data_IF_904786921410
#
_entry.id   IF_904786921410
#
_cell.length_a   1.000
_cell.length_b   1.000
_cell.length_c   1.000
_cell.angle_alpha   90.00
_cell.angle_beta   90.00
_cell.angle_gamma   90.00
#
_symmetry.space_group_name_H-M   'P 1'
#
loop_
_entity.id
_entity.type
_entity.pdbx_description
1 polymer ?
#
# COMPACT_ATOMS: atom_id res chain seq x y z
N UNK A 1 -1.58 20.12 -11.09
CA UNK A 1 -1.63 18.70 -11.70
C UNK A 1 -2.27 18.20 -11.47
N UNK A 2 -3.82 17.76 -12.57
CA UNK A 2 -4.67 16.55 -12.01
C UNK A 2 -4.29 15.29 -11.94
N UNK A 3 -4.76 14.61 -11.05
CA UNK A 3 -4.74 13.34 -11.03
C UNK A 3 -5.41 11.92 -11.39
N UNK A 4 -6.06 11.22 -12.61
CA UNK A 4 -6.54 10.40 -13.42
C UNK A 4 -6.14 8.98 -12.86
N UNK A 5 -7.51 8.24 -12.98
CA UNK A 5 -6.46 6.78 -12.80
C UNK A 5 -7.25 6.33 -14.26
N UNK A 6 -6.14 5.47 -14.98
CA UNK A 6 -6.04 4.83 -16.56
C UNK A 6 -6.70 3.43 -16.29
N UNK A 7 -8.27 3.05 -16.19
CA UNK A 7 -9.21 1.75 -16.26
C UNK A 7 -10.34 1.40 -16.81
N UNK A 8 -10.57 0.31 -16.83
CA UNK A 8 -11.98 -0.03 -16.93
C UNK A 8 -12.77 -0.88 -16.41
N UNK A 9 -11.75 -1.88 -15.51
CA UNK A 9 -12.84 -2.94 -14.56
C UNK A 9 -13.28 -2.17 -13.47
N UNK A 10 -14.45 -2.32 -12.70
CA UNK A 10 -15.12 -1.33 -11.95
C UNK A 10 -14.86 -1.84 -10.71
N UNK A 11 -14.15 -3.03 -10.50
CA UNK A 11 -13.94 -3.32 -8.98
C UNK A 11 -12.69 -2.65 -8.67
N UNK A 12 -11.36 -2.51 -9.26
CA UNK A 12 -10.25 -1.84 -9.29
C UNK A 12 -10.78 -0.47 -8.83
N UNK A 13 -11.33 0.07 -10.16
CA UNK A 13 -12.03 1.33 -9.48
C UNK A 13 -12.37 1.71 -8.84
N UNK A 14 -13.70 1.23 -7.79
CA UNK A 14 -14.45 1.34 -6.61
C UNK A 14 -13.34 1.59 -5.65
N UNK A 15 -12.06 0.40 -5.44
CA UNK A 15 -11.37 0.04 -4.56
C UNK A 15 -10.00 1.21 -5.00
N UNK A 16 -9.42 1.49 -6.01
CA UNK A 16 -8.76 3.16 -5.90
C UNK A 16 -9.17 3.81 -5.68
N UNK A 17 -10.58 4.35 -5.93
CA UNK A 17 -10.88 5.91 -5.26
C UNK A 17 -11.94 5.32 -4.07
N UNK A 18 -11.89 4.59 -3.35
CA UNK A 18 -11.61 4.32 -1.68
C UNK A 18 -10.21 4.44 -1.27
N UNK A 19 -9.14 4.48 -1.90
CA UNK A 19 -7.76 4.28 -0.80
C UNK A 19 -7.76 5.78 -1.64
N UNK A 20 -7.92 6.28 -2.94
CA UNK A 20 -7.42 7.48 -2.95
C UNK A 20 -8.41 8.52 -3.52
N UNK A 21 -9.24 8.75 -2.23
CA UNK A 21 -10.66 10.09 -2.49
C UNK A 21 -10.24 11.09 -3.30
N UNK A 22 -8.80 11.59 -3.53
CA UNK A 22 -8.54 13.03 -3.73
C UNK A 22 -8.25 12.78 -5.04
N UNK A 23 -8.25 11.86 -6.06
CA UNK A 23 -8.05 11.60 -7.29
C UNK A 23 -9.48 12.48 -8.17
N UNK A 24 -8.73 13.12 -9.02
CA UNK A 24 -9.33 14.07 -10.40
C UNK A 24 -10.37 13.46 -10.87
N UNK A 25 -10.41 12.32 -11.36
CA UNK A 25 -11.18 11.34 -12.45
C UNK A 25 -10.72 9.89 -12.79
N UNK A 26 -11.75 9.80 -13.96
CA UNK A 26 -11.05 8.12 -14.49
C UNK A 26 -10.73 8.50 -15.81
N UNK A 27 -10.22 8.10 -16.34
CA UNK A 27 -9.76 8.00 -18.08
C UNK A 27 -9.98 6.06 -19.11
N UNK A 28 -11.29 6.24 -19.27
CA UNK A 28 -11.48 4.56 -19.64
C UNK A 28 -11.38 4.71 -21.33
N UNK A 29 -11.02 3.72 -21.58
CA UNK A 29 -10.65 3.37 -23.30
C UNK A 29 -11.64 1.98 -23.92
N UNK A 30 -12.15 2.15 -24.91
CA UNK A 30 -12.98 0.46 -25.58
C UNK A 30 -11.87 -0.47 -25.33
N UNK A 31 -10.32 -0.17 -25.88
CA UNK A 31 -9.27 -1.23 -25.40
C UNK A 31 -9.85 -2.14 -24.07
N UNK A 32 -9.73 -1.44 -23.47
CA UNK A 32 -9.74 -1.83 -21.90
C UNK A 32 -11.62 -2.39 -21.77
N UNK A 33 -12.21 -1.94 -21.86
CA UNK A 33 -13.76 -2.24 -21.87
C UNK A 33 -13.94 -3.95 -22.84
N UNK A 34 -13.16 -4.05 -24.05
CA UNK A 34 -12.97 -5.08 -24.78
C UNK A 34 -12.14 -5.65 -24.33
N UNK A 35 -11.39 -6.18 -23.78
CA UNK A 35 -10.19 -6.76 -22.37
C UNK A 35 -11.01 -7.69 -21.75
N UNK A 36 -11.95 -6.72 -21.28
CA UNK A 36 -12.48 -7.20 -19.90
C UNK A 36 -14.10 -7.46 -20.13
N UNK A 37 -14.17 -7.40 -21.46
CA UNK A 37 -15.70 -8.18 -22.01
C UNK A 37 -16.83 -7.49 -21.82
N UNK A 38 -16.90 -6.53 -21.36
CA UNK A 38 -17.82 -5.53 -21.31
C UNK A 38 -18.99 -5.42 -22.75
N UNK A 39 -20.36 -5.63 -22.03
CA UNK A 39 -21.31 -5.65 -23.62
C UNK A 39 -22.10 -4.70 -23.78
N UNK A 40 -22.23 -4.83 -22.18
CA UNK A 40 -23.48 -2.81 -22.04
C UNK A 40 -22.50 -1.84 -21.53
N UNK A 41 -21.90 -1.32 -23.16
CA UNK A 41 -20.92 -0.11 -22.69
C UNK A 41 -21.54 1.45 -21.94
N UNK A 42 -22.95 1.04 -22.09
CA UNK A 42 -24.07 2.36 -22.04
C UNK A 42 -23.82 2.35 -20.22
N UNK A 43 -24.48 1.24 -19.81
CA UNK A 43 -24.65 0.80 -18.31
C UNK A 43 -23.65 0.83 -17.43
N UNK A 44 -22.28 0.81 -17.95
CA UNK A 44 -21.13 0.67 -17.47
C UNK A 44 -20.83 1.68 -16.92
N UNK A 45 -20.80 3.05 -18.56
CA UNK A 45 -20.76 4.37 -18.43
C UNK A 45 -21.49 5.03 -17.54
N UNK A 46 -22.71 4.66 -17.51
CA UNK A 46 -23.56 5.44 -16.10
C UNK A 46 -23.48 4.68 -15.31
N UNK A 47 -23.13 3.60 -14.51
CA UNK A 47 -22.89 3.10 -13.26
C UNK A 47 -21.17 4.26 -13.03
N UNK A 48 -19.99 4.04 -13.97
CA UNK A 48 -19.34 4.86 -13.47
C UNK A 48 -19.01 6.21 -13.35
N UNK A 49 -20.19 6.52 -13.99
CA UNK A 49 -20.10 8.48 -13.74
C UNK A 49 -20.58 9.07 -12.73
N UNK A 50 -21.39 7.50 -11.48
CA UNK A 50 -21.96 7.95 -10.58
C UNK A 50 -21.21 7.67 -9.17
N UNK A 51 -19.60 6.58 -9.69
CA UNK A 51 -18.91 6.31 -8.77
C UNK A 51 -17.50 7.63 -8.75
N UNK A 52 -17.40 7.74 -9.94
CA UNK A 52 -15.95 8.62 -9.76
C UNK A 52 -16.00 10.37 -10.08
N UNK A 53 -15.63 11.50 -9.41
CA UNK A 53 -15.92 12.85 -9.80
C UNK A 53 -15.71 13.25 -11.16
N UNK A 54 -14.83 12.83 -12.12
CA UNK A 54 -15.01 13.15 -13.49
C UNK A 54 -14.83 11.66 -14.51
N UNK A 55 -15.31 11.84 -15.26
CA UNK A 55 -15.15 10.41 -16.06
C UNK A 55 -15.32 10.85 -17.31
N UNK A 56 -14.47 10.22 -18.14
CA UNK A 56 -13.85 10.17 -19.21
C UNK A 56 -13.89 9.16 -20.70
N UNK A 57 -14.76 9.33 -21.39
CA UNK A 57 -15.17 8.35 -22.09
C UNK A 57 -15.05 8.63 -23.72
N UNK A 58 -14.71 7.43 -25.14
CA UNK A 58 -14.75 7.92 -26.17
C UNK A 58 -16.12 8.42 -26.80
N UNK A 59 -16.14 9.28 -27.33
CA UNK A 59 -16.93 9.54 -28.27
C UNK A 59 -16.20 9.27 -29.97
N UNK A 60 -16.73 8.37 -30.99
CA UNK A 60 -16.12 7.75 -32.33
C UNK A 60 -17.25 7.93 -33.35
N UNK A 61 -16.86 7.94 -34.35
CA UNK A 61 -17.56 8.04 -35.49
C UNK A 61 -16.57 8.38 -36.84
N UNK A 62 -17.51 7.86 -38.04
CA UNK A 62 -17.23 8.18 -39.30
C UNK A 62 -16.57 9.73 -39.47
N UNK A 63 -17.77 10.60 -39.63
CA UNK A 63 -17.61 11.53 -39.51
C UNK A 63 -17.59 12.42 -38.45
N UNK A 64 -17.73 13.50 -38.68
CA UNK A 64 -17.48 14.87 -37.30
C UNK A 64 -19.21 15.21 -37.30
N UNK A 65 -20.07 14.91 -37.55
CA UNK A 65 -21.51 15.06 -37.10
C UNK A 65 -21.67 13.89 -36.64
N UNK A 66 -21.01 12.52 -36.90
CA UNK A 66 -21.33 11.12 -36.37
C UNK A 66 -20.80 11.33 -34.84
N UNK A 67 -19.37 11.83 -34.98
CA UNK A 67 -19.26 11.81 -33.59
C UNK A 67 -19.84 12.97 -32.72
N UNK A 68 -20.10 13.95 -32.92
CA UNK A 68 -21.45 14.81 -32.54
C UNK A 68 -22.18 14.09 -31.89
N UNK A 69 -22.95 13.50 -32.57
CA UNK A 69 -24.38 12.81 -32.38
C UNK A 69 -23.88 11.39 -31.33
N UNK A 70 -22.65 10.74 -31.04
CA UNK A 70 -22.36 9.94 -30.22
C UNK A 70 -22.39 10.32 -28.93
N UNK A 71 -21.49 11.89 -28.81
CA UNK A 71 -21.36 12.47 -27.61
C UNK A 71 -23.16 12.98 -27.10
N UNK A 72 -23.63 13.23 -27.79
CA UNK A 72 -24.98 13.99 -27.33
C UNK A 72 -26.11 12.82 -27.05
N UNK A 73 -25.41 11.72 -27.48
CA UNK A 73 -26.33 10.38 -27.57
C UNK A 73 -26.42 9.96 -26.08
N UNK A 74 -24.46 10.07 -26.19
CA UNK A 74 -24.34 9.53 -24.19
C UNK A 74 -24.53 10.43 -23.63
N UNK A 75 -24.98 11.65 -23.84
CA UNK A 75 -25.44 12.91 -22.69
C UNK A 75 -26.53 12.75 -22.29
N UNK A 76 -27.62 12.12 -23.45
CA UNK A 76 -28.95 12.03 -23.16
C UNK A 76 -29.06 10.26 -22.15
N UNK A 77 -27.83 9.96 -22.19
CA UNK A 77 -28.11 8.82 -21.03
C UNK A 77 -28.04 9.21 -19.97
N UNK A 78 -28.00 10.73 -19.32
CA UNK A 78 -27.97 10.99 -17.84
C UNK A 78 -26.25 11.26 -17.86
N UNK A 79 -25.59 12.07 -18.61
CA UNK A 79 -24.19 12.16 -17.71
C UNK A 79 -24.18 13.46 -17.91
N UNK A 80 -23.81 14.06 -16.55
CA UNK A 80 -23.45 15.66 -16.35
C UNK A 80 -22.21 15.97 -17.46
N UNK A 81 -22.48 16.86 -18.11
CA UNK A 81 -21.27 17.78 -19.04
C UNK A 81 -20.48 18.66 -17.74
N UNK A 82 -20.43 18.57 -16.73
CA UNK A 82 -19.50 19.56 -16.20
C UNK A 82 -18.91 18.16 -15.64
N UNK A 83 -18.77 17.10 -15.28
CA UNK A 83 -18.16 15.96 -15.04
C UNK A 83 -17.67 14.89 -16.29
N UNK A 84 -18.62 15.26 -17.42
CA UNK A 84 -18.39 14.36 -18.27
C UNK A 84 -17.23 14.76 -19.83
N UNK A 85 -15.91 14.09 -19.82
CA UNK A 85 -15.15 14.48 -21.10
C UNK A 85 -15.43 13.60 -21.92
N UNK A 86 -15.36 13.90 -23.27
CA UNK A 86 -15.20 13.37 -24.62
C UNK A 86 -13.77 13.04 -24.97
N UNK A 87 -13.93 12.21 -25.18
CA UNK A 87 -12.53 11.58 -25.76
C UNK A 87 -12.72 11.32 -27.57
N UNK A 88 -11.84 11.75 -28.34
CA UNK A 88 -11.80 11.83 -29.79
C UNK A 88 -10.31 11.91 -30.27
N UNK A 89 -10.14 11.15 -31.05
CA UNK A 89 -8.60 10.48 -32.28
C UNK A 89 -7.64 12.25 -32.59
N UNK A 90 -7.21 12.37 -32.34
CA UNK A 90 -6.71 13.54 -33.68
C UNK A 90 -6.65 13.25 -34.61
N UNK A 91 -7.37 14.07 -35.66
CA UNK A 91 -7.77 14.14 -37.36
C UNK A 91 -8.52 14.95 -37.28
N UNK A 92 -8.30 15.46 -38.98
CA UNK A 92 -9.04 16.21 -39.12
C UNK A 92 -10.55 16.29 -38.59
N UNK A 93 -11.36 14.91 -39.06
CA UNK A 93 -12.64 14.68 -38.23
C UNK A 93 -12.57 14.85 -36.97
N UNK A 94 -11.98 14.52 -36.42
CA UNK A 94 -11.89 14.56 -34.56
C UNK A 94 -11.54 16.01 -34.48
N UNK A 95 -10.81 17.17 -34.86
CA UNK A 95 -10.90 18.26 -34.47
C UNK A 95 -11.82 18.88 -35.02
N UNK A 96 -12.90 18.70 -36.19
CA UNK A 96 -13.42 19.57 -36.42
C UNK A 96 -14.84 19.38 -35.53
N UNK A 97 -15.03 18.20 -35.04
CA UNK A 97 -15.97 17.41 -34.29
C UNK A 97 -15.26 18.46 -32.86
N UNK A 98 -14.19 17.95 -32.28
CA UNK A 98 -14.16 19.05 -31.18
C UNK A 98 -13.99 20.28 -30.92
N UNK A 99 -14.20 21.22 -32.20
CA UNK A 99 -14.46 22.09 -32.22
C UNK A 99 -16.06 22.66 -31.96
N UNK A 100 -17.11 21.83 -32.73
CA UNK A 100 -18.26 21.86 -32.66
C UNK A 100 -18.98 21.50 -31.27
N UNK A 101 -18.16 20.44 -30.82
CA UNK A 101 -18.73 20.14 -29.04
C UNK A 101 -18.37 21.00 -28.17
N UNK A 102 -17.08 21.87 -28.28
CA UNK A 102 -16.68 22.87 -27.86
C UNK A 102 -17.27 24.15 -27.55
N UNK A 103 -17.71 24.60 -28.72
CA UNK A 103 -18.56 25.87 -28.99
C UNK A 103 -20.31 25.46 -28.04
N UNK A 104 -20.86 23.84 -28.39
CA UNK A 104 -21.81 23.84 -27.71
C UNK A 104 -21.91 23.59 -26.16
N UNK A 105 -20.49 23.68 -25.57
CA UNK A 105 -20.00 23.99 -23.93
C UNK A 105 -19.97 22.36 -23.63
N UNK A 106 -19.48 21.41 -24.70
CA UNK A 106 -19.17 20.25 -24.26
C UNK A 106 -17.44 20.33 -23.83
N UNK A 107 -16.83 19.28 -22.72
CA UNK A 107 -15.68 19.08 -22.75
C UNK A 107 -14.93 18.12 -23.39
N UNK A 108 -13.55 18.49 -24.46
CA UNK A 108 -13.44 17.54 -25.17
C UNK A 108 -11.86 16.95 -24.73
N UNK A 109 -11.51 15.92 -25.10
CA UNK A 109 -9.90 15.67 -24.53
C UNK A 109 -9.65 14.79 -25.89
N UNK A 110 -8.64 15.08 -26.75
CA UNK A 110 -8.04 15.21 -28.23
C UNK A 110 -6.58 13.86 -27.74
N UNK A 111 -6.93 12.97 -28.06
CA UNK A 111 -5.85 12.00 -27.71
C UNK A 111 -5.19 11.50 -29.17
N UNK A 112 -4.53 10.28 -29.15
CA UNK A 112 -3.57 9.70 -29.98
C UNK A 112 -2.85 10.93 -30.04
N UNK A 113 -2.43 11.74 -29.42
CA UNK A 113 -1.16 13.04 -30.14
C UNK A 113 0.50 12.53 -30.14
N UNK A 114 0.69 12.43 -31.01
CA UNK A 114 2.14 11.95 -30.92
C UNK A 114 3.53 13.20 -31.73
N UNK A 115 2.44 14.16 -31.87
CA UNK A 115 3.88 15.43 -32.70
C UNK A 115 2.80 16.68 -32.09
N UNK A 116 3.78 17.36 -32.15
CA UNK A 116 3.39 19.06 -31.44
C UNK A 116 2.33 19.76 -32.74
N UNK A 117 2.57 19.46 -33.80
CA UNK A 117 1.45 19.84 -34.84
C UNK A 117 0.19 19.32 -34.86
N UNK A 118 0.02 17.96 -34.42
CA UNK A 118 -1.34 17.19 -33.79
C UNK A 118 -1.93 17.99 -32.41
N UNK A 119 -0.74 18.34 -31.90
CA UNK A 119 -1.53 19.14 -30.35
C UNK A 119 -1.92 20.48 -30.98
N UNK A 120 -1.00 21.50 -31.47
CA UNK A 120 -1.53 22.61 -31.78
C UNK A 120 -2.29 22.77 -32.43
N UNK A 121 -3.05 22.20 -33.45
CA UNK A 121 -4.28 21.72 -33.99
C UNK A 121 -5.13 21.50 -33.43
N UNK A 122 -5.17 20.71 -31.82
CA UNK A 122 -5.77 20.59 -31.16
C UNK A 122 -6.63 21.86 -30.16
N UNK A 123 -5.08 22.45 -29.32
CA UNK A 123 -4.99 23.51 -28.76
C UNK A 123 -6.40 24.81 -29.77
N UNK A 124 -6.11 24.36 -31.12
CA UNK A 124 -6.97 25.46 -32.09
C UNK A 124 -8.23 25.04 -31.71
N UNK A 125 -8.48 23.69 -31.73
CA UNK A 125 -9.70 23.65 -32.14
C UNK A 125 -10.57 23.38 -30.59
N UNK A 126 -9.79 24.03 -29.62
CA UNK A 126 -10.70 24.16 -28.44
C UNK A 126 -10.68 23.01 -27.61
N UNK A 127 -9.97 22.37 -27.57
CA UNK A 127 -9.94 20.65 -26.65
C UNK A 127 -9.55 21.56 -25.35
N UNK A 128 -10.38 20.65 -24.33
CA UNK A 128 -10.39 21.13 -22.85
C UNK A 128 -9.13 20.10 -22.65
N UNK A 129 -8.54 18.88 -23.16
CA UNK A 129 -7.44 18.65 -22.55
C UNK A 129 -7.02 17.90 -24.46
N UNK A 130 -5.50 18.11 -24.05
CA UNK A 130 -4.54 17.04 -25.31
C UNK A 130 -3.74 16.10 -24.62
N UNK A 131 -3.57 15.16 -25.05
CA UNK A 131 -3.41 13.74 -24.55
C UNK A 131 -2.18 13.29 -25.76
N UNK A 132 -0.86 13.44 -25.46
CA UNK A 132 0.22 12.71 -25.60
C UNK A 132 0.40 11.30 -25.61
N UNK A 133 0.85 10.05 -25.92
CA UNK A 133 0.75 8.93 -25.76
C UNK A 133 2.13 8.40 -25.59
N UNK A 134 3.02 8.87 -24.41
CA UNK A 134 3.93 8.80 -24.25
C UNK A 134 4.80 7.59 -23.82
N UNK A 135 4.24 6.25 -23.15
CA UNK A 135 4.71 5.00 -23.16
C UNK A 135 4.90 4.71 -25.01
N UNK A 136 3.72 4.68 -25.61
CA UNK A 136 3.27 4.24 -26.42
C UNK A 136 4.93 4.67 -27.69
N UNK A 137 4.97 5.75 -27.84
CA UNK A 137 6.14 6.95 -28.56
C UNK A 137 7.27 6.56 -27.58
N UNK A 138 7.73 6.16 -26.46
CA UNK A 138 9.32 5.26 -26.17
C UNK A 138 9.03 3.63 -26.35
N UNK A 139 7.74 3.30 -26.50
CA UNK A 139 7.75 2.18 -26.88
C UNK A 139 8.07 1.94 -28.15
N UNK A 140 8.43 2.82 -29.19
CA UNK A 140 8.87 2.89 -30.74
C UNK A 140 10.67 3.73 -30.96
N UNK A 141 10.80 3.93 -29.88
CA UNK A 141 12.19 4.67 -29.73
C UNK A 141 11.99 5.97 -29.49
N UNK A 142 11.28 6.82 -29.21
CA UNK A 142 10.87 8.27 -29.81
C UNK A 142 11.57 8.82 -28.31
N UNK A 143 11.86 10.23 -28.35
CA UNK A 143 11.47 11.23 -26.81
C UNK A 143 10.73 11.49 -27.13
N UNK A 144 9.31 10.67 -26.50
CA UNK A 144 8.16 11.38 -25.61
C UNK A 144 8.52 12.51 -24.99
N UNK A 145 9.07 12.56 -24.02
CA UNK A 145 9.22 13.51 -23.16
C UNK A 145 9.13 15.17 -23.47
N UNK A 146 10.48 15.02 -24.46
CA UNK A 146 10.83 16.44 -25.07
C UNK A 146 9.59 16.78 -25.54
N UNK A 147 8.49 15.78 -26.58
CA UNK A 147 7.13 16.52 -26.98
C UNK A 147 6.44 16.95 -26.47
N UNK A 148 5.70 16.36 -24.95
CA UNK A 148 5.14 16.65 -24.00
C UNK A 148 5.50 17.97 -23.00
N UNK A 149 7.05 18.19 -22.97
CA UNK A 149 7.47 19.55 -22.73
C UNK A 149 7.48 20.75 -23.65
N UNK A 150 7.37 19.99 -25.15
CA UNK A 150 7.21 21.02 -26.30
C UNK A 150 5.40 21.42 -26.02
N UNK A 151 5.24 20.55 -26.12
CA UNK A 151 3.29 21.12 -25.77
C UNK A 151 2.66 21.81 -24.02
N UNK A 152 3.51 21.70 -23.87
CA UNK A 152 3.11 22.68 -22.14
C UNK A 152 3.81 23.94 -22.35
N UNK A 153 4.92 23.97 -23.10
CA UNK A 153 5.62 25.42 -23.15
C UNK A 153 4.62 26.00 -24.09
N UNK A 154 4.11 25.10 -24.92
CA UNK A 154 3.23 25.66 -26.48
C UNK A 154 1.94 25.95 -25.61
N UNK A 155 1.53 25.72 -24.61
CA UNK A 155 0.00 26.11 -23.93
C UNK A 155 0.58 26.82 -23.48
N UNK A 156 1.61 27.58 -21.96
CA UNK A 156 1.99 28.40 -21.43
C UNK A 156 2.40 29.77 -22.35
N UNK A 157 3.31 29.72 -23.56
CA UNK A 157 3.29 30.61 -24.35
C UNK A 157 2.69 30.98 -25.13
N UNK A 158 1.58 30.28 -25.59
CA UNK A 158 0.31 31.37 -26.79
C UNK A 158 -0.97 31.36 -25.85
N UNK A 159 -0.92 30.90 -24.30
CA UNK A 159 -1.64 31.54 -23.45
C UNK A 159 -3.23 30.62 -23.92
N UNK A 160 -3.14 29.22 -24.27
CA UNK A 160 -4.23 27.93 -24.12
C UNK A 160 -4.72 27.84 -22.63
N UNK A 161 -5.66 27.54 -22.95
CA UNK A 161 -6.66 27.05 -21.92
C UNK A 161 -6.96 25.38 -21.83
N UNK A 162 -6.51 24.99 -22.74
CA UNK A 162 -6.04 23.38 -22.82
C UNK A 162 -5.25 22.47 -22.08
N UNK A 163 -5.20 21.62 -20.88
CA UNK A 163 -4.65 20.78 -20.15
C UNK A 163 -3.76 19.63 -21.11
N UNK A 164 -2.57 19.77 -20.85
CA UNK A 164 -1.80 18.78 -21.15
C UNK A 164 -1.72 17.43 -20.48
N UNK A 165 -2.51 16.47 -21.18
CA UNK A 165 -2.44 14.91 -20.12
C UNK A 165 -1.50 13.88 -20.57
N UNK A 166 -0.45 14.15 -19.50
CA UNK A 166 0.79 12.32 -19.64
C UNK A 166 -0.10 11.44 -19.82
N UNK A 167 0.14 10.67 -21.05
CA UNK A 167 -0.83 9.67 -20.29
C UNK A 167 0.11 8.31 -21.12
N UNK A 168 -0.50 6.99 -21.40
CA UNK A 168 0.50 6.13 -21.45
C UNK A 168 1.58 5.52 -20.78
N UNK A 169 0.87 5.57 -19.28
CA UNK A 169 2.19 5.57 -18.31
C UNK A 169 2.63 4.34 -18.20
N UNK A 170 4.22 3.82 -18.35
CA UNK A 170 4.25 2.65 -18.02
C UNK A 170 5.07 2.59 -16.60
N UNK A 171 5.73 3.34 -16.10
CA UNK A 171 6.89 3.63 -14.96
C UNK A 171 6.69 4.64 -13.85
N UNK A 172 6.98 3.89 -13.16
CA UNK A 172 6.93 5.05 -11.46
C UNK A 172 7.63 6.48 -12.12
N UNK A 173 8.99 5.91 -12.79
CA UNK A 173 9.66 7.42 -13.75
C UNK A 173 8.76 8.30 -14.29
N UNK A 174 8.00 7.78 -15.11
CA UNK A 174 6.80 8.63 -15.74
C UNK A 174 6.11 9.31 -15.51
N UNK A 175 5.51 9.20 -14.05
CA UNK A 175 4.92 9.73 -13.07
C UNK A 175 5.59 11.29 -12.45
N UNK A 176 7.29 10.86 -12.06
CA UNK A 176 8.02 11.79 -11.87
C UNK A 176 8.38 12.64 -12.88
N UNK A 177 8.56 12.40 -14.62
CA UNK A 177 9.29 13.25 -15.49
C UNK A 177 7.78 14.13 -15.48
N UNK A 178 6.51 13.43 -15.42
CA UNK A 178 5.17 14.30 -15.83
C UNK A 178 5.60 16.09 -14.45
N UNK A 179 5.30 15.32 -13.07
CA UNK A 179 5.74 16.19 -12.49
C UNK A 179 7.08 17.33 -12.96
N UNK A 180 8.49 16.89 -13.22
CA UNK A 180 9.74 17.44 -13.65
C UNK A 180 9.17 18.64 -15.18
N UNK A 181 8.46 17.80 -15.67
CA UNK A 181 7.68 18.93 -16.91
C UNK A 181 7.15 19.95 -17.08
N UNK A 182 6.22 19.63 -15.44
CA UNK A 182 4.70 20.56 -15.11
C UNK A 182 3.71 20.05 -16.46
N UNK A 183 3.25 19.16 -16.38
CA UNK A 183 2.33 18.62 -17.20
C UNK A 183 0.57 19.34 -16.67
N UNK A 184 0.00 19.61 -16.88
CA UNK A 184 -1.00 19.95 -16.43
C UNK A 184 -2.18 18.47 -16.05
N UNK A 185 -2.16 17.82 -16.43
CA UNK A 185 -3.12 16.85 -15.86
C UNK A 185 -1.75 15.18 -16.34
N UNK A 186 -2.31 14.31 -15.57
CA UNK A 186 -2.05 12.48 -15.77
C UNK A 186 -2.74 12.23 -15.59
N UNK A 187 -2.90 10.49 -16.69
CA UNK A 187 -3.42 9.30 -15.83
C UNK A 187 -2.89 8.36 -15.80
N UNK A 188 -3.01 7.58 -15.21
CA UNK A 188 -2.14 6.59 -14.36
C UNK A 188 -2.74 5.26 -14.12
N UNK A 189 -2.19 4.20 -14.84
CA UNK A 189 -2.94 3.06 -14.59
C UNK A 189 -2.62 2.39 -12.51
N UNK A 190 -3.33 1.74 -12.25
CA UNK A 190 -3.46 1.28 -10.97
C UNK A 190 -2.03 1.34 -10.43
N UNK A 191 -2.13 -0.28 -11.43
CA UNK A 191 -0.58 -0.80 -10.46
C UNK A 191 0.79 0.07 -10.66
N UNK A 192 0.98 0.79 -11.05
CA UNK A 192 1.65 1.59 -10.95
C UNK A 192 1.58 2.90 -9.72
N UNK A 193 0.18 3.39 -9.81
CA UNK A 193 -0.55 4.45 -9.08
C UNK A 193 -0.04 3.61 -7.26
N UNK A 194 -0.55 2.90 -6.91
CA UNK A 194 -1.04 2.16 -5.71
C UNK A 194 0.90 2.68 -5.24
N UNK A 195 2.08 2.01 -6.23
CA UNK A 195 3.57 1.90 -5.65
C UNK A 195 3.84 3.51 -5.52
N UNK A 196 3.50 4.37 -5.93
CA UNK A 196 3.39 5.83 -5.67
C UNK A 196 4.16 6.37 -4.35
N UNK A 197 3.59 5.73 -3.39
CA UNK A 197 3.79 6.01 -1.65
C UNK A 197 4.75 5.31 -0.99
N UNK A 198 5.46 4.00 -2.08
CA UNK A 198 5.67 2.83 -1.48
C UNK A 198 7.41 3.08 -1.21
N UNK A 199 8.43 3.06 -0.32
CA UNK A 199 9.48 3.31 -0.01
C UNK A 199 10.38 2.40 0.73
N UNK A 200 11.57 1.84 1.00
CA UNK A 200 12.01 0.56 1.30
C UNK A 200 12.63 1.80 3.23
N UNK A 201 12.86 2.94 2.93
CA UNK A 201 13.42 3.43 3.87
C UNK A 201 12.16 3.92 4.84
N UNK A 202 11.07 4.59 4.38
CA UNK A 202 9.54 4.87 4.78
C UNK A 202 9.29 3.62 5.43
N UNK A 203 9.34 2.54 5.18
CA UNK A 203 8.69 0.89 5.78
C UNK A 203 9.81 1.25 7.26
N UNK A 204 10.81 1.12 6.99
CA UNK A 204 12.06 1.41 7.95
C UNK A 204 11.54 1.69 9.24
N UNK A 205 11.82 3.34 8.57
CA UNK A 205 11.43 4.20 9.69
C UNK A 205 10.12 4.16 10.45
N UNK A 206 9.14 3.76 10.22
CA UNK A 206 7.53 3.13 10.44
C UNK A 206 8.19 2.48 11.33
N UNK A 207 8.27 1.30 11.26
CA UNK A 207 8.69 0.35 11.83
C UNK A 207 9.49 0.73 13.20
N UNK A 208 10.74 1.23 12.65
CA UNK A 208 11.71 1.60 13.83
C UNK A 208 10.26 2.67 15.25
N UNK A 209 9.67 3.93 14.28
CA UNK A 209 8.75 4.71 14.98
C UNK A 209 7.89 3.67 16.01
N UNK A 210 7.58 2.84 15.22
CA UNK A 210 6.30 2.24 15.96
C UNK A 210 6.95 0.90 17.26
N UNK A 211 8.02 0.51 17.02
CA UNK A 211 8.69 -0.50 17.87
C UNK A 211 9.23 0.53 19.25
N UNK A 212 9.82 1.59 19.17
CA UNK A 212 10.23 2.42 20.02
C UNK A 212 9.13 2.78 20.85
N UNK A 213 8.09 3.77 20.28
CA UNK A 213 6.61 3.84 20.81
C UNK A 213 6.07 2.57 21.29
N UNK A 214 6.38 1.47 21.48
CA UNK A 214 5.82 0.47 22.16
C UNK A 214 6.52 0.23 23.23
N UNK A 215 7.95 0.31 23.31
CA UNK A 215 8.63 0.13 24.56
C UNK A 215 8.55 1.08 25.56
N UNK A 216 7.80 2.42 25.28
CA UNK A 216 7.70 3.34 25.89
C UNK A 216 6.42 3.63 26.48
N UNK A 217 5.33 2.76 25.82
CA UNK A 217 3.89 3.20 26.38
C UNK A 217 3.30 1.91 26.85
N UNK A 218 3.94 0.41 25.84
CA UNK A 218 3.42 -0.87 26.40
C UNK A 218 3.61 -1.43 27.58
N UNK A 219 2.98 -2.13 28.97
CA UNK A 219 3.48 -2.98 29.63
C UNK A 219 4.04 -4.14 29.44
N UNK A 220 5.16 -4.53 30.23
CA UNK A 220 4.94 -5.70 30.21
C UNK A 220 3.80 -6.36 30.66
N UNK A 221 2.98 -6.81 31.05
CA UNK A 221 1.86 -7.55 31.22
C UNK A 221 0.98 -7.81 30.75
N UNK A 222 0.60 -6.52 29.35
CA UNK A 222 -0.07 -6.65 28.01
C UNK A 222 0.00 -7.02 26.86
N UNK A 223 1.64 -7.23 26.63
CA UNK A 223 2.71 -7.83 25.72
C UNK A 223 2.52 -9.18 26.22
N UNK A 224 2.50 -9.84 27.75
CA UNK A 224 2.26 -11.19 27.61
C UNK A 224 1.44 -12.47 26.28
N UNK A 225 1.84 -13.15 26.43
CA UNK A 225 1.60 -14.26 25.65
C UNK A 225 0.47 -14.90 27.09
N UNK A 226 -0.37 -15.71 26.50
CA UNK A 226 -1.32 -16.43 27.60
C UNK A 226 -1.06 -17.87 28.12
N UNK A 227 0.57 -17.85 27.71
CA UNK A 227 1.50 -18.90 28.16
C UNK A 227 2.30 -18.65 29.33
N UNK A 228 2.33 -19.52 30.42
CA UNK A 228 3.04 -19.37 31.61
C UNK A 228 3.27 -20.78 32.26
N UNK A 229 4.56 -21.09 31.99
CA UNK A 229 5.55 -22.47 31.84
C UNK A 229 5.01 -22.92 33.67
N UNK A 230 5.25 -23.31 34.14
CA UNK A 230 5.09 -23.62 35.25
C UNK A 230 5.55 -24.68 35.83
N UNK A 231 6.13 -24.95 36.70
CA UNK A 231 6.89 -26.37 37.45
C UNK A 231 7.19 -26.10 39.10
N UNK A 232 7.14 -26.91 39.55
CA UNK A 232 7.29 -27.00 41.01
C UNK A 232 8.67 -27.80 41.43
N UNK A 233 9.60 -27.22 42.55
CA UNK A 233 11.42 -28.11 42.43
C UNK A 233 11.08 -29.24 42.21
N UNK A 234 9.81 -29.95 42.88
CA UNK A 234 9.73 -31.43 43.19
C UNK A 234 9.46 -32.05 41.61
N UNK A 235 9.27 -31.81 40.12
CA UNK A 235 9.11 -32.06 39.44
C UNK A 235 10.60 -32.30 38.64
N UNK A 236 10.26 -33.60 37.96
CA UNK A 236 11.33 -34.41 36.62
C UNK A 236 12.06 -33.36 35.79
N UNK A 237 13.19 -33.83 35.43
CA UNK A 237 13.26 -32.81 34.16
C UNK A 237 12.76 -33.54 33.10
N UNK A 238 12.36 -34.43 32.77
CA UNK A 238 11.23 -35.30 31.91
C UNK A 238 10.04 -34.23 31.77
N UNK A 239 9.33 -34.16 33.01
CA UNK A 239 8.01 -33.42 33.31
C UNK A 239 7.98 -31.56 32.82
N UNK A 240 8.92 -31.46 33.45
CA UNK A 240 9.63 -29.69 32.50
C UNK A 240 9.59 -29.93 31.48
N UNK A 241 10.39 -30.70 30.68
CA UNK A 241 10.36 -30.84 29.16
C UNK A 241 9.35 -30.98 28.47
N UNK A 242 8.09 -31.79 28.99
CA UNK A 242 6.90 -31.66 28.64
C UNK A 242 5.96 -30.63 28.61
N UNK A 243 6.21 -29.59 29.83
CA UNK A 243 5.12 -28.21 29.83
C UNK A 243 6.39 -27.27 29.25
N UNK A 244 7.62 -27.26 28.44
CA UNK A 244 8.27 -26.41 27.92
C UNK A 244 7.72 -26.87 26.58
N UNK A 245 7.67 -28.25 26.25
CA UNK A 245 7.24 -28.32 24.85
C UNK A 245 5.69 -28.21 24.46
N UNK A 246 5.08 -28.27 25.72
CA UNK A 246 3.60 -28.40 25.34
C UNK A 246 3.29 -26.65 25.09
N UNK A 247 4.17 -25.80 25.95
CA UNK A 247 3.78 -24.21 25.65
C UNK A 247 4.85 -23.58 24.79
N UNK A 248 6.01 -24.26 23.75
CA UNK A 248 6.80 -23.65 22.79
C UNK A 248 7.68 -22.45 23.08
N UNK A 249 7.86 -23.14 24.55
CA UNK A 249 9.21 -22.33 25.14
C UNK A 249 10.48 -23.08 25.05
N UNK A 250 11.18 -21.61 25.57
CA UNK A 250 12.60 -22.54 26.10
C UNK A 250 13.14 -22.60 27.40
N UNK A 251 12.04 -22.10 28.33
CA UNK A 251 12.63 -22.28 30.01
C UNK A 251 10.58 -22.73 30.66
N UNK A 252 10.93 -23.09 31.45
CA UNK A 252 9.39 -23.33 32.40
C UNK A 252 10.49 -22.63 33.90
N UNK A 253 9.08 -21.48 34.27
CA UNK A 253 9.38 -21.12 36.09
C UNK A 253 9.11 -22.19 36.82
N UNK A 254 10.03 -21.88 37.98
CA UNK A 254 10.07 -23.04 39.15
C UNK A 254 9.55 -22.26 40.23
N UNK A 255 8.28 -22.85 40.46
CA UNK A 255 7.48 -21.85 41.60
C UNK A 255 7.30 -22.37 43.04
N UNK A 256 7.41 -22.36 43.94
CA UNK A 256 6.67 -22.35 45.11
C UNK A 256 5.14 -22.85 45.23
N UNK A 257 4.66 -23.42 46.55
CA UNK A 257 3.46 -23.67 46.69
C UNK A 257 2.33 -22.35 46.88
N UNK A 258 3.11 -21.41 46.82
CA UNK A 258 1.80 -19.77 46.66
C UNK A 258 1.84 -19.51 45.28
N UNK A 259 2.50 -20.17 44.45
CA UNK A 259 2.94 -19.36 42.81
C UNK A 259 4.23 -18.62 42.79
N UNK A 260 4.77 -18.77 43.54
CA UNK A 260 5.86 -17.53 43.73
C UNK A 260 7.38 -17.99 42.90
N UNK A 261 7.85 -17.17 42.10
CA UNK A 261 9.31 -17.68 41.29
C UNK A 261 10.29 -18.55 41.81
N UNK A 262 10.45 -18.80 42.00
CA UNK A 262 11.91 -19.36 43.12
C UNK A 262 12.79 -19.54 42.12
N UNK A 263 12.72 -19.67 40.73
CA UNK A 263 13.75 -20.41 40.24
C UNK A 263 13.34 -20.39 38.75
N UNK A 264 14.10 -20.61 37.61
CA UNK A 264 14.01 -21.07 36.20
C UNK A 264 14.70 -22.20 35.88
N UNK A 265 14.00 -23.25 34.49
CA UNK A 265 14.53 -24.35 33.92
C UNK A 265 14.87 -23.63 32.83
N UNK A 266 15.52 -23.77 32.49
CA UNK A 266 15.86 -23.48 30.51
C UNK A 266 16.86 -24.76 29.40
N UNK A 267 16.73 -24.48 28.43
CA UNK A 267 17.73 -25.66 27.33
C UNK A 267 19.13 -25.42 27.59
N UNK A 268 19.17 -24.34 28.55
CA UNK A 268 20.87 -23.86 28.48
C UNK A 268 21.64 -24.73 29.88
N UNK A 269 20.39 -24.93 31.14
CA UNK A 269 20.50 -25.89 32.34
C UNK A 269 20.32 -27.24 31.50
N UNK A 270 19.69 -27.94 30.98
CA UNK A 270 19.79 -29.22 30.39
C UNK A 270 20.89 -29.49 29.67
N UNK A 271 21.43 -28.78 28.79
CA UNK A 271 22.66 -28.53 27.92
C UNK A 271 23.89 -29.01 28.74
N UNK A 272 23.66 -28.29 30.30
CA UNK A 272 25.21 -27.81 31.06
C UNK A 272 24.68 -29.51 32.17
N UNK A 273 23.73 -30.10 32.43
CA UNK A 273 23.45 -31.30 33.20
C UNK A 273 23.75 -32.58 32.78
N UNK A 274 23.66 -32.70 31.25
CA UNK A 274 23.70 -33.78 30.33
C UNK A 274 25.61 -34.29 29.96
N UNK A 275 26.01 -32.48 30.16
CA UNK A 275 27.37 -32.88 29.36
C UNK A 275 28.23 -33.21 31.19
N UNK A 276 27.71 -32.58 32.25
CA UNK A 276 28.63 -32.83 33.29
C UNK A 276 28.18 -34.12 33.76
N UNK A 277 26.86 -34.70 33.83
CA UNK A 277 26.31 -36.10 34.72
C UNK A 277 26.77 -37.23 33.29
N UNK A 278 26.18 -37.17 32.51
CA UNK A 278 26.34 -38.20 30.91
C UNK A 278 24.65 -39.27 31.67
N UNK A 279 24.72 -39.77 30.34
CA UNK A 279 23.72 -40.86 30.52
C UNK A 279 21.72 -40.50 30.65
N UNK A 280 21.34 -41.14 31.05
CA UNK A 280 19.84 -40.54 31.69
C UNK A 280 19.21 -39.69 32.33
N UNK A 281 19.46 -38.21 32.57
CA UNK A 281 18.69 -37.24 33.10
C UNK A 281 17.74 -36.96 33.63
N UNK A 282 16.62 -37.80 33.17
CA UNK A 282 14.96 -38.03 33.31
C UNK A 282 14.80 -37.27 34.36
N UNK A 283 14.88 -38.54 35.20
CA UNK A 283 14.54 -38.84 36.30
C UNK A 283 14.96 -37.73 37.42
N UNK A 284 15.96 -36.92 37.07
CA UNK A 284 16.41 -35.92 38.69
C UNK A 284 15.38 -34.86 38.58
N UNK A 285 15.04 -34.52 39.87
CA UNK A 285 14.18 -33.03 39.96
C UNK A 285 14.94 -31.83 39.74
N UNK A 286 14.41 -31.04 39.55
CA UNK A 286 15.03 -29.77 39.12
C UNK A 286 14.73 -29.12 40.19
N UNK A 287 14.54 -29.01 41.08
CA UNK A 287 15.23 -28.32 42.45
C UNK A 287 16.26 -28.85 42.75
N UNK A 288 17.26 -30.11 42.60
CA UNK A 288 18.53 -30.47 42.76
C UNK A 288 19.46 -29.76 42.12
N UNK A 289 19.33 -29.02 40.84
CA UNK A 289 20.30 -28.37 39.73
C UNK A 289 20.90 -27.03 40.38
N UNK A 290 20.52 -26.56 41.92
CA UNK A 290 21.32 -25.45 42.27
C UNK A 290 20.63 -24.32 41.54
N UNK A 291 19.36 -24.07 40.63
CA UNK A 291 18.84 -22.56 40.06
C UNK A 291 19.25 -21.52 40.70
N UNK A 292 19.48 -20.62 39.74
CA UNK A 292 19.83 -19.43 39.99
C UNK A 292 18.20 -18.31 40.43
N UNK A 293 18.22 -17.70 41.53
CA UNK A 293 17.09 -17.06 41.62
C UNK A 293 16.67 -16.51 40.06
N UNK A 294 15.35 -16.17 39.80
CA UNK A 294 14.88 -15.79 38.42
C UNK A 294 15.24 -14.22 38.17
N UNK A 295 15.27 -13.85 37.20
CA UNK A 295 15.42 -12.66 36.69
C UNK A 295 13.89 -12.09 36.41
N UNK A 296 13.90 -11.53 37.08
CA UNK A 296 12.35 -10.96 37.06
C UNK A 296 12.03 -9.37 37.03
N UNK A 297 10.91 -9.56 36.37
CA UNK A 297 10.31 -7.95 36.13
C UNK A 297 8.72 -7.88 36.39
N UNK A 298 8.04 -6.96 36.91
CA UNK A 298 6.77 -6.48 37.38
C UNK A 298 6.32 -6.26 36.31
N UNK A 299 5.01 -6.68 36.28
CA UNK A 299 3.83 -6.84 34.77
C UNK A 299 3.30 -6.00 34.81
N UNK A 300 3.63 -4.19 36.01
CA UNK A 300 3.03 -3.13 35.47
C UNK A 300 4.67 -2.13 35.22
N UNK A 301 5.99 -2.83 34.91
CA UNK A 301 6.50 -1.97 34.17
C UNK A 301 6.89 -1.85 32.79
N UNK A 302 7.38 -1.02 31.82
CA UNK A 302 6.89 -0.89 30.72
C UNK A 302 8.27 -1.69 30.28
N UNK A 303 8.22 -2.27 28.71
CA UNK A 303 9.14 -2.95 28.00
C UNK A 303 9.94 -2.32 27.33
N UNK A 304 10.08 -0.98 28.24
CA UNK A 304 11.64 -0.33 27.75
C UNK A 304 11.98 -0.82 28.97
N UNK A 305 11.98 -0.88 29.90
CA UNK A 305 12.12 -1.84 31.38
C UNK A 305 12.72 -2.91 31.25
N UNK A 306 11.85 -3.82 30.67
CA UNK A 306 12.18 -5.02 30.43
C UNK A 306 13.30 -5.27 29.15
N UNK A 307 13.49 -4.13 28.50
CA UNK A 307 14.35 -4.35 27.41
C UNK A 307 15.68 -3.98 27.80
N UNK A 308 16.04 -3.29 28.95
CA UNK A 308 17.35 -2.82 29.37
C UNK A 308 17.71 -3.82 30.28
N UNK A 309 16.75 -4.72 31.12
CA UNK A 309 16.96 -5.67 32.07
C UNK A 309 17.45 -7.20 31.59
N UNK A 310 16.79 -7.52 29.86
CA UNK A 310 17.60 -7.99 29.05
C UNK A 310 18.44 -8.14 28.77
N UNK A 311 18.97 -6.73 28.46
CA UNK A 311 20.19 -6.54 27.79
C UNK A 311 21.47 -6.54 28.91
N UNK A 312 21.17 -5.72 30.01
CA UNK A 312 21.84 -5.99 31.27
C UNK A 312 22.36 -6.97 31.76
N UNK A 313 21.48 -7.72 31.81
CA UNK A 313 21.86 -9.64 32.05
C UNK A 313 21.97 -10.52 31.25
N UNK A 314 22.45 -9.94 30.07
CA UNK A 314 21.93 -10.90 28.86
C UNK A 314 21.52 -12.29 28.90
N UNK A 315 20.27 -12.26 29.13
CA UNK A 315 19.38 -13.47 29.17
C UNK A 315 18.01 -13.00 28.01
N UNK A 316 17.57 -14.58 27.87
CA UNK A 316 16.52 -14.36 26.78
C UNK A 316 15.02 -14.05 27.19
N UNK A 317 14.90 -14.65 28.47
CA UNK A 317 13.82 -14.74 28.84
C UNK A 317 13.58 -14.00 30.34
N UNK A 318 12.80 -13.37 30.53
CA UNK A 318 12.18 -13.11 32.10
C UNK A 318 10.99 -13.24 32.75
N UNK A 319 11.01 -13.59 34.11
CA UNK A 319 9.77 -13.84 34.96
C UNK A 319 8.80 -12.63 34.78
N UNK A 320 8.21 -12.98 34.53
CA UNK A 320 7.11 -11.88 34.53
C UNK A 320 6.35 -12.03 35.82
N UNK A 321 6.15 -11.37 36.72
CA UNK A 321 5.43 -11.19 38.12
C UNK A 321 4.49 -10.31 38.24
N UNK A 322 3.32 -10.48 39.05
CA UNK A 322 2.32 -9.52 39.44
C UNK A 322 1.96 -10.22 40.99
N UNK A 323 2.03 -9.23 41.56
CA UNK A 323 1.88 -9.38 43.03
C UNK A 323 2.58 -10.38 43.94
N UNK A 324 4.15 -10.69 43.88
CA UNK A 324 4.57 -11.73 43.70
C UNK A 324 4.45 -12.92 43.65
N UNK A 325 3.60 -13.11 42.42
CA UNK A 325 3.45 -14.16 41.85
C UNK A 325 3.89 -14.49 40.02
N UNK A 326 4.16 -15.15 40.31
CA UNK A 326 4.80 -15.91 38.37
C UNK A 326 3.38 -15.64 37.49
N UNK A 327 3.23 -15.11 36.41
CA UNK A 327 2.12 -14.87 35.63
C UNK A 327 2.59 -15.36 34.46
N UNK A 328 3.78 -15.23 33.78
CA UNK A 328 4.36 -15.71 32.73
C UNK A 328 5.82 -15.22 32.47
N UNK A 329 6.32 -15.59 31.58
CA UNK A 329 7.72 -15.52 30.64
C UNK A 329 7.55 -14.65 29.68
N UNK A 330 8.10 -13.59 29.54
CA UNK A 330 9.12 -12.59 28.19
C UNK A 330 10.01 -12.89 27.86
N UNK A 331 9.87 -13.11 26.45
CA UNK A 331 10.97 -13.50 25.85
C UNK A 331 11.70 -12.55 24.76
N UNK A 332 12.75 -12.01 24.69
CA UNK A 332 13.56 -10.81 23.93
C UNK A 332 12.58 -10.46 22.72
N UNK A 333 12.45 -11.78 22.00
CA UNK A 333 11.21 -11.24 20.73
C UNK A 333 10.11 -11.01 21.05
N UNK A 334 9.57 -11.07 22.10
CA UNK A 334 8.46 -10.74 22.34
C UNK A 334 8.39 -9.07 22.37
N UNK A 335 9.89 -8.41 23.11
CA UNK A 335 10.03 -7.03 23.31
C UNK A 335 10.05 -6.78 21.95
N UNK A 336 11.15 -7.16 21.35
CA UNK A 336 10.95 -6.67 20.02
C UNK A 336 10.52 -7.45 18.86
N UNK A 337 9.64 -6.60 18.15
CA UNK A 337 8.62 -7.33 16.97
C UNK A 337 9.33 -6.73 16.04
N UNK A 338 9.79 -7.89 15.18
CA UNK A 338 10.59 -7.85 13.80
C UNK A 338 9.58 -7.16 13.40
#
# INVERSE_FOLDING_TARGET
MELYLDSAEINEIKSSFEQLPFMTGLTTTPTFMARHGITDIDGTIVELSKIVPVLQIEALGDTAEEIVAEAKRQEALGLDRETTVYKIPVSKVGLKACSMLVKEGFKVNVHLVYTLQQAYMAMQAGATYVCPLVGRLQDQGHDALSLVKDCVEAVNYYGYNTKIMFSSVRTIQHVRDAVDIGVHTITVPWKIMSQLTENHFTKIGTDQFINDTRLMTVRVGDALSDINPTITADATIAEALVVMTNNKTGAATVVDANGAAIGIFTDGDLRRLVSEKGGDVSSIKVGDLGLNAPISIDAHELLFAASNLIKEKQVDELVVTLDGKAIGLLDVQDVVKY
#
